data_IF_116019500937
#
_entry.id   IF_116019500937
#
_cell.length_a   1.000
_cell.length_b   1.000
_cell.length_c   1.000
_cell.angle_alpha   90.00
_cell.angle_beta   90.00
_cell.angle_gamma   90.00
#
_symmetry.space_group_name_H-M   'P 1'
#
loop_
_entity.id
_entity.type
_entity.pdbx_description
1 polymer ?
#
# COMPACT_ATOMS: atom_id res chain seq x y z
N UNK A 1 18.72 -9.92 0.39
CA UNK A 1 17.81 -11.33 0.60
C UNK A 1 16.62 -10.79 1.58
N UNK A 2 15.33 -11.20 1.59
CA UNK A 2 14.14 -10.89 2.02
C UNK A 2 13.74 -11.72 3.14
N UNK A 3 13.24 -11.05 4.56
CA UNK A 3 13.32 -11.66 6.09
C UNK A 3 11.73 -11.77 6.08
N UNK A 4 11.32 -12.04 5.49
CA UNK A 4 9.95 -12.62 5.50
C UNK A 4 8.46 -11.43 4.80
N UNK A 5 7.37 -12.35 4.61
CA UNK A 5 6.84 -11.76 3.47
C UNK A 5 6.53 -10.19 3.52
N UNK A 6 6.02 -9.60 2.11
CA UNK A 6 6.08 -7.91 2.49
C UNK A 6 4.95 -7.66 3.13
N UNK A 7 5.22 -6.46 3.51
CA UNK A 7 3.73 -5.78 4.67
C UNK A 7 3.19 -4.68 3.73
N UNK A 8 3.76 -4.94 2.47
CA UNK A 8 2.85 -4.02 1.31
C UNK A 8 2.78 -4.99 -0.30
N UNK A 9 1.59 -4.88 -0.94
CA UNK A 9 1.83 -5.31 -2.44
C UNK A 9 1.07 -4.93 -3.36
N UNK A 10 1.63 -4.85 -4.93
CA UNK A 10 0.24 -4.42 -5.29
C UNK A 10 -0.98 -5.57 -5.68
N UNK A 11 -2.16 -5.05 -5.64
CA UNK A 11 -2.92 -5.70 -6.97
C UNK A 11 -3.15 -5.01 -8.01
N UNK A 12 -3.40 -6.23 -8.92
CA UNK A 12 -3.34 -5.93 -10.58
C UNK A 12 -4.76 -5.80 -10.85
N UNK A 13 -5.59 -5.02 -11.19
CA UNK A 13 -7.01 -5.19 -11.85
C UNK A 13 -7.34 -5.97 -13.04
N UNK A 14 -7.59 -6.87 -13.46
CA UNK A 14 -8.75 -7.45 -14.60
C UNK A 14 -10.03 -7.03 -15.28
N UNK A 15 -10.10 -6.69 -16.65
CA UNK A 15 -11.20 -6.48 -17.36
C UNK A 15 -12.27 -7.99 -17.86
N UNK A 16 -11.83 -9.03 -17.89
CA UNK A 16 -12.31 -9.99 -18.07
C UNK A 16 -11.04 -10.87 -17.75
N UNK A 17 -11.57 -12.37 -17.43
CA UNK A 17 -10.91 -13.43 -16.85
C UNK A 17 -9.61 -13.76 -18.19
N UNK A 18 -9.69 -13.23 -19.06
CA UNK A 18 -8.82 -13.58 -20.71
C UNK A 18 -7.41 -12.33 -20.05
N UNK A 19 -8.10 -11.62 -19.67
CA UNK A 19 -6.69 -10.46 -19.45
C UNK A 19 -6.05 -10.85 -18.04
N UNK A 20 -6.63 -11.43 -16.89
CA UNK A 20 -6.08 -12.22 -15.99
C UNK A 20 -4.90 -12.95 -15.93
N UNK A 21 -5.57 -13.74 -17.21
CA UNK A 21 -4.50 -15.30 -17.12
C UNK A 21 -3.49 -14.65 -17.99
N UNK A 22 -3.68 -13.72 -19.00
CA UNK A 22 -2.78 -12.55 -19.82
C UNK A 22 -1.77 -11.92 -19.13
N UNK A 23 -2.03 -11.84 -18.27
CA UNK A 23 -1.44 -10.78 -17.19
C UNK A 23 -0.64 -11.46 -16.50
N UNK A 24 -1.17 -12.97 -15.46
CA UNK A 24 -0.42 -13.65 -15.32
C UNK A 24 0.65 -14.36 -15.99
N UNK A 25 0.30 -15.21 -16.96
CA UNK A 25 1.31 -15.38 -18.09
C UNK A 25 2.48 -14.74 -18.49
N UNK A 26 2.25 -13.58 -18.96
CA UNK A 26 3.13 -12.43 -18.97
C UNK A 26 3.85 -11.98 -17.86
N UNK A 27 3.50 -12.40 -16.74
CA UNK A 27 4.50 -11.72 -15.47
C UNK A 27 5.38 -13.11 -15.32
N UNK A 28 4.99 -14.46 -15.60
CA UNK A 28 5.84 -15.47 -15.42
C UNK A 28 6.88 -15.81 -16.76
N UNK A 29 6.65 -15.18 -17.96
CA UNK A 29 7.68 -14.98 -18.90
C UNK A 29 8.18 -13.86 -18.54
N UNK A 30 8.43 -13.25 -17.94
CA UNK A 30 8.97 -11.85 -17.41
C UNK A 30 9.90 -12.57 -16.13
N UNK A 31 9.79 -13.74 -16.07
CA UNK A 31 10.91 -14.31 -14.27
C UNK A 31 9.35 -14.28 -13.55
N UNK A 32 8.61 -14.22 -13.22
CA UNK A 32 8.03 -13.89 -12.15
C UNK A 32 7.06 -15.73 -11.93
N UNK A 33 6.87 -15.61 -10.65
CA UNK A 33 6.87 -17.12 -9.98
C UNK A 33 5.32 -17.26 -9.48
N UNK A 34 4.37 -18.23 -9.47
CA UNK A 34 3.09 -18.45 -8.14
C UNK A 34 3.73 -18.45 -6.61
N UNK A 35 3.11 -18.00 -5.84
CA UNK A 35 3.76 -17.90 -4.29
C UNK A 35 2.44 -18.38 -3.51
N UNK A 36 2.47 -19.11 -2.79
CA UNK A 36 1.62 -19.51 -1.42
C UNK A 36 1.69 -18.06 -0.19
N UNK A 37 1.14 -17.77 -0.08
CA UNK A 37 1.07 -16.43 1.06
C UNK A 37 -0.09 -17.15 2.14
N UNK A 38 -0.89 -18.26 1.96
CA UNK A 38 -1.87 -18.64 2.53
C UNK A 38 -3.44 -18.02 2.20
N UNK A 39 -3.38 -17.55 0.86
CA UNK A 39 -4.62 -17.17 0.17
C UNK A 39 -5.67 -19.05 -0.19
N UNK A 40 -6.66 -19.07 0.78
CA UNK A 40 -7.75 -19.96 -0.02
C UNK A 40 -7.94 -20.53 -1.01
N UNK A 41 -8.40 -22.07 -1.49
CA UNK A 41 -8.90 -22.18 -2.74
C UNK A 41 -10.00 -21.45 -3.33
N UNK A 42 -11.34 -21.30 -2.66
CA UNK A 42 -11.79 -20.02 -2.80
C UNK A 42 -11.39 -18.41 -3.32
N UNK A 43 -10.50 -18.11 -2.86
CA UNK A 43 -9.96 -16.56 -3.57
C UNK A 43 -9.68 -16.99 -4.79
N UNK A 44 -10.38 -16.16 -6.19
CA UNK A 44 -10.23 -16.15 -7.30
C UNK A 44 -8.81 -15.35 -7.94
N UNK A 45 -7.92 -14.52 -6.53
CA UNK A 45 -7.07 -13.99 -7.24
C UNK A 45 -5.95 -14.55 -7.48
N UNK A 46 -4.90 -14.44 -8.35
CA UNK A 46 -3.81 -15.15 -8.68
C UNK A 46 -2.09 -14.48 -8.09
N UNK A 47 -1.89 -14.88 -6.79
CA UNK A 47 -0.73 -14.22 -6.06
C UNK A 47 0.17 -15.20 -7.11
N UNK A 48 1.35 -14.19 -7.14
CA UNK A 48 2.43 -13.98 -7.98
C UNK A 48 3.72 -13.34 -7.25
N UNK A 49 5.03 -13.82 -7.08
CA UNK A 49 6.20 -13.41 -6.94
C UNK A 49 6.73 -12.70 -8.12
N UNK A 50 7.81 -11.09 -8.46
CA UNK A 50 8.59 -10.51 -8.95
C UNK A 50 9.71 -11.42 -8.90
N UNK A 51 11.09 -11.12 -9.87
CA UNK A 51 12.02 -12.16 -9.51
C UNK A 51 12.84 -11.88 -8.79
N UNK A 52 12.46 -10.83 -8.25
CA UNK A 52 13.04 -10.04 -6.48
C UNK A 52 12.78 -10.81 -5.28
N UNK A 53 11.45 -11.23 -5.69
CA UNK A 53 10.27 -12.18 -4.91
C UNK A 53 9.62 -11.18 -3.87
N UNK A 54 9.28 -9.41 -4.57
CA UNK A 54 8.10 -9.20 -4.07
C UNK A 54 6.88 -9.73 -4.56
N UNK A 55 5.43 -10.03 -3.78
CA UNK A 55 4.71 -10.40 -4.17
C UNK A 55 3.84 -9.55 -4.45
N UNK A 56 2.53 -10.12 -5.56
CA UNK A 56 1.80 -8.92 -6.02
C UNK A 56 0.32 -9.67 -6.60
N UNK A 57 -0.73 -9.40 -6.09
CA UNK A 57 -1.88 -10.53 -6.96
C UNK A 57 -1.95 -9.77 -8.06
N UNK A 58 -2.94 -10.87 -8.74
CA UNK A 58 -3.55 -10.37 -9.98
C UNK A 58 -5.41 -10.63 -10.02
N UNK A 59 -5.73 -9.91 -9.59
CA UNK A 59 -7.13 -9.69 -9.31
C UNK A 59 -8.21 -10.22 -9.96
N UNK A 60 -9.34 -11.25 -10.22
CA UNK A 60 -10.36 -11.34 -10.98
C UNK A 60 -10.91 -10.63 -11.76
N UNK A 61 -11.46 -10.90 -12.42
CA UNK A 61 -12.76 -9.94 -13.19
C UNK A 61 -13.91 -9.68 -12.17
N UNK A 62 -14.31 -8.27 -12.92
CA UNK A 62 -15.71 -8.01 -12.16
C UNK A 62 -15.31 -7.90 -10.57
N UNK A 63 -14.12 -7.52 -10.16
CA UNK A 63 -14.30 -7.25 -8.32
C UNK A 63 -14.97 -5.87 -8.51
N UNK A 64 -15.90 -5.40 -7.38
CA UNK A 64 -16.28 -4.48 -7.07
C UNK A 64 -15.89 -3.35 -6.56
N UNK A 65 -14.92 -3.82 -5.40
CA UNK A 65 -14.21 -3.05 -4.22
C UNK A 65 -12.95 -2.52 -5.08
N UNK A 66 -12.48 -2.78 -6.13
CA UNK A 66 -11.30 -2.80 -7.06
C UNK A 66 -12.31 -2.03 -8.52
N UNK A 67 -13.46 -1.76 -8.50
CA UNK A 67 -14.04 -0.51 -9.76
C UNK A 67 -13.68 0.77 -9.80
N UNK A 68 -13.41 1.06 -11.01
CA UNK A 68 -13.24 2.73 -11.07
C UNK A 68 -11.70 2.81 -11.12
N UNK A 69 -10.88 2.12 -10.95
CA UNK A 69 -9.00 1.90 -10.43
C UNK A 69 -8.91 1.75 -11.48
N UNK A 70 -7.57 2.26 -11.77
CA UNK A 70 -6.54 2.09 -13.08
C UNK A 70 -5.91 0.41 -12.90
N UNK A 71 -4.61 0.36 -13.96
CA UNK A 71 -4.12 -0.96 -13.87
C UNK A 71 -3.88 -1.53 -12.52
N UNK A 72 -3.36 -0.94 -11.99
CA UNK A 72 -2.92 -0.76 -9.69
C UNK A 72 -3.92 -0.26 -9.17
N UNK A 73 -4.82 -1.17 -8.88
CA UNK A 73 -6.01 -1.04 -8.12
C UNK A 73 -5.64 -0.89 -6.92
N UNK A 74 -5.04 -1.75 -6.33
CA UNK A 74 -4.52 -1.05 -5.05
C UNK A 74 -3.03 -1.38 -4.54
N UNK A 75 -2.34 -0.39 -3.26
CA UNK A 75 -1.36 -0.99 -2.80
C UNK A 75 -2.07 -1.36 -1.47
N UNK A 76 -2.04 -2.57 -1.44
CA UNK A 76 -2.22 -3.87 -0.27
C UNK A 76 -1.57 -4.01 0.23
N UNK A 77 -1.88 -3.37 2.08
CA UNK A 77 -0.97 -3.38 3.11
C UNK A 77 -1.25 -4.21 4.98
N UNK A 78 -0.39 -4.63 5.12
CA UNK A 78 -0.77 -5.03 6.31
C UNK A 78 -0.69 -3.93 7.55
N UNK A 79 -1.73 -3.73 7.89
CA UNK A 79 -1.82 -2.95 9.13
C UNK A 79 -3.42 -2.86 9.61
N UNK A 80 -2.84 -1.73 10.85
CA UNK A 80 -4.35 -1.34 11.95
C UNK A 80 -5.39 -0.73 10.93
N UNK A 81 -6.33 -0.64 11.95
CA UNK A 81 -7.02 0.43 11.18
C UNK A 81 -6.78 2.35 11.47
N UNK A 82 -5.99 2.07 13.13
CA UNK A 82 -5.20 2.80 13.16
C UNK A 82 -4.44 3.77 12.10
N UNK A 83 -3.45 3.38 11.44
CA UNK A 83 -2.40 3.13 10.10
C UNK A 83 -3.48 3.92 9.20
N UNK A 84 -4.57 3.24 8.49
CA UNK A 84 -5.86 3.67 7.32
C UNK A 84 -6.13 4.92 7.70
N UNK A 85 -6.77 5.27 9.19
CA UNK A 85 -7.37 6.80 9.49
C UNK A 85 -5.88 7.92 9.35
N UNK A 86 -4.86 7.46 9.66
CA UNK A 86 -3.98 7.97 9.49
C UNK A 86 -3.60 8.63 8.24
N UNK A 87 -3.56 7.92 7.28
CA UNK A 87 -3.59 8.43 6.00
C UNK A 87 -4.71 8.94 5.66
N UNK A 88 -6.14 8.38 5.94
CA UNK A 88 -6.62 9.56 5.28
C UNK A 88 -6.63 10.96 5.68
N UNK A 89 -6.20 11.10 6.84
CA UNK A 89 -5.94 12.56 7.42
C UNK A 89 -4.72 13.34 6.71
N UNK A 90 -3.65 12.12 7.04
CA UNK A 90 -2.20 12.74 6.44
C UNK A 90 -2.51 13.19 4.79
N UNK A 91 -3.13 12.48 4.17
CA UNK A 91 -3.47 13.04 2.73
C UNK A 91 -4.83 13.58 2.39
N UNK A 92 -5.54 13.62 3.16
CA UNK A 92 -7.04 14.12 2.68
C UNK A 92 -7.61 13.39 2.00
N UNK A 93 -7.34 12.66 1.86
CA UNK A 93 -8.39 10.82 0.93
C UNK A 93 -9.61 10.45 2.15
N UNK A 94 -11.07 10.85 1.51
CA UNK A 94 -11.55 9.75 2.34
C UNK A 94 -11.54 8.25 2.24
N UNK A 95 -12.37 7.77 3.36
CA UNK A 95 -12.36 6.48 3.76
C UNK A 95 -13.42 5.62 2.88
N UNK A 96 -13.21 4.91 1.75
CA UNK A 96 -13.66 4.28 0.86
C UNK A 96 -14.78 3.12 1.27
N UNK A 97 -13.57 2.54 2.30
CA UNK A 97 -14.19 1.07 3.03
C UNK A 97 -13.47 1.29 4.29
N UNK A 98 -14.17 0.81 5.84
CA UNK A 98 -13.75 1.07 7.06
C UNK A 98 -14.65 -0.04 8.00
N UNK A 99 -14.51 -1.21 7.48
CA UNK A 99 -15.28 -2.05 8.29
C UNK A 99 -14.73 -3.73 8.54
N UNK A 100 -14.78 -3.62 9.84
CA UNK A 100 -13.99 -5.28 10.56
C UNK A 100 -13.00 -4.96 10.91
N UNK A 101 -12.39 -3.23 10.68
CA UNK A 101 -11.02 -3.51 11.26
C UNK A 101 -10.22 -2.87 10.18
N UNK A 102 -10.52 -3.58 9.16
CA UNK A 102 -9.93 -3.48 7.94
C UNK A 102 -10.64 -1.94 7.11
N UNK A 103 -9.40 -1.01 6.64
CA UNK A 103 -9.56 0.70 5.93
C UNK A 103 -9.05 0.41 4.63
N UNK A 104 -9.70 1.38 3.75
CA UNK A 104 -9.45 1.69 2.57
C UNK A 104 -9.42 3.28 2.28
N UNK A 105 -8.52 4.00 2.06
CA UNK A 105 -8.57 5.81 0.89
C UNK A 105 -8.82 5.32 -0.18
N UNK A 106 -8.80 6.61 -0.83
CA UNK A 106 -8.83 6.27 -2.37
C UNK A 106 -8.73 8.49 -2.48
N UNK A 107 -8.54 8.86 -3.03
CA UNK A 107 -8.28 10.11 -3.62
C UNK A 107 -9.58 11.00 -4.29
N UNK A 108 -10.21 11.99 -3.61
CA UNK A 108 -11.72 12.23 -4.05
C UNK A 108 -11.56 12.14 -5.72
N UNK A 109 -10.51 12.58 -6.58
CA UNK A 109 -9.80 12.30 -8.05
C UNK A 109 -10.30 10.59 -8.69
N UNK A 110 -10.09 9.75 -7.59
CA UNK A 110 -10.16 8.14 -7.88
C UNK A 110 -8.63 7.66 -8.18
N UNK A 111 -8.73 6.53 -9.01
CA UNK A 111 -7.53 6.01 -9.14
C UNK A 111 -6.97 4.90 -8.56
N UNK A 112 -5.90 4.60 -7.63
CA UNK A 112 -5.11 3.48 -7.29
C UNK A 112 -5.82 3.87 -5.70
N UNK A 113 -6.13 2.67 -4.97
CA UNK A 113 -6.89 2.51 -3.44
C UNK A 113 -5.65 2.63 -2.57
N UNK A 114 -5.33 2.68 -1.29
CA UNK A 114 -4.26 2.18 0.02
C UNK A 114 -5.25 1.28 0.74
N UNK A 115 -4.90 0.18 0.85
CA UNK A 115 -6.01 -0.37 1.55
C UNK A 115 -5.06 -1.09 3.02
N UNK A 116 -5.91 -1.68 4.19
CA UNK A 116 -5.26 -1.84 5.13
C UNK A 116 -6.12 -2.95 6.34
N UNK A 117 -5.49 -4.27 5.97
CA UNK A 117 -6.32 -5.62 6.53
C UNK A 117 -6.73 -5.97 7.60
N UNK A 118 -6.35 -4.86 8.68
CA UNK A 118 -6.59 -4.81 9.61
C UNK A 118 -5.60 -6.33 11.00
N UNK A 119 -6.35 -6.36 11.96
CA UNK A 119 -5.68 -7.22 12.71
C UNK A 119 -5.49 -8.95 12.39
N UNK A 120 -4.94 -9.78 12.55
CA UNK A 120 -3.89 -9.59 13.52
C UNK A 120 -2.45 -9.20 12.16
N UNK A 121 -1.93 -8.32 12.60
CA UNK A 121 -1.42 -7.42 12.50
C UNK A 121 0.27 -8.25 12.32
N UNK A 122 0.88 -8.58 10.67
CA UNK A 122 2.00 -9.16 11.04
C UNK A 122 3.25 -8.62 11.48
N UNK A 123 4.03 -9.37 12.54
CA UNK A 123 5.40 -8.47 13.40
C UNK A 123 5.93 -7.95 11.86
N UNK A 124 6.98 -7.15 12.21
CA UNK A 124 7.47 -6.49 11.30
C UNK A 124 9.04 -7.06 11.47
N UNK A 125 9.65 -7.27 9.78
CA UNK A 125 10.78 -7.78 10.09
C UNK A 125 11.91 -7.23 9.61
N UNK A 126 12.80 -6.53 9.84
CA UNK A 126 13.48 -5.36 9.31
C UNK A 126 12.54 -4.33 8.58
N UNK A 127 13.82 -3.53 7.31
CA UNK A 127 12.94 -2.13 7.03
C UNK A 127 11.93 -2.98 5.94
N UNK A 128 11.01 -2.24 5.36
CA UNK A 128 10.01 -2.31 4.64
C UNK A 128 10.51 -2.17 3.40
N UNK A 129 10.31 -3.05 2.17
CA UNK A 129 10.93 -2.95 0.50
C UNK A 129 9.90 -1.64 0.09
N UNK A 130 8.40 -1.35 0.35
CA UNK A 130 8.00 -0.72 -0.47
C UNK A 130 7.97 0.67 1.15
N UNK A 131 7.85 1.40 0.78
CA UNK A 131 7.42 2.50 1.74
C UNK A 131 6.49 4.34 0.93
N UNK A 132 5.82 4.86 1.48
CA UNK A 132 5.26 5.98 0.64
C UNK A 132 6.66 7.07 1.00
N UNK A 133 6.44 8.08 -0.22
CA UNK A 133 7.05 9.25 -0.22
C UNK A 133 5.51 10.77 -0.31
N UNK A 134 5.67 10.85 0.88
CA UNK A 134 4.38 11.99 0.98
C UNK A 134 4.83 13.38 0.51
N UNK A 135 4.76 13.61 -0.42
CA UNK A 135 4.98 14.76 -1.19
C UNK A 135 4.20 16.50 -0.57
N UNK A 136 5.04 17.17 0.13
CA UNK A 136 4.20 18.53 0.55
C UNK A 136 3.15 18.97 -0.90
N UNK A 137 1.97 19.61 -0.79
CA UNK A 137 1.68 20.59 -1.79
C UNK A 137 2.55 21.78 -1.79
N UNK A 138 2.72 22.75 -3.01
CA UNK A 138 2.88 23.95 -3.15
C UNK A 138 2.53 24.82 -1.62
N UNK A 139 3.61 25.75 -0.64
CA UNK A 139 3.23 26.43 0.43
C UNK A 139 2.82 25.56 1.55
N UNK A 140 3.09 24.30 1.68
CA UNK A 140 2.73 23.26 2.84
C UNK A 140 3.81 23.85 3.59
N UNK A 141 4.10 24.37 4.61
CA UNK A 141 4.93 24.31 6.30
C UNK A 141 5.41 23.73 6.19
N UNK A 142 6.99 23.47 5.98
CA UNK A 142 7.69 21.99 6.53
C UNK A 142 8.25 22.06 7.65
N UNK A 143 8.17 23.79 8.44
CA UNK A 143 8.56 23.81 9.75
C UNK A 143 7.51 23.14 10.57
N UNK A 144 6.37 23.06 10.56
CA UNK A 144 5.15 22.56 11.00
C UNK A 144 4.57 21.42 10.57
N UNK A 145 4.43 20.97 9.09
CA UNK A 145 3.92 19.76 8.75
C UNK A 145 4.22 18.33 9.65
N UNK A 146 5.63 18.06 9.83
CA UNK A 146 5.79 17.27 10.48
C UNK A 146 5.46 17.07 12.07
N UNK A 147 5.05 17.99 12.40
CA UNK A 147 4.11 18.40 14.10
C UNK A 147 2.72 17.52 13.91
N UNK A 148 2.27 18.43 12.73
CA UNK A 148 0.74 18.09 11.89
C UNK A 148 0.44 16.11 12.18
N UNK A 149 2.17 15.73 11.38
CA UNK A 149 2.14 14.20 11.27
C UNK A 149 1.90 13.18 12.44
N UNK A 150 2.98 14.19 13.34
CA UNK A 150 3.33 13.62 14.82
C UNK A 150 1.80 13.41 15.91
N UNK A 151 1.27 14.46 15.39
CA UNK A 151 -0.23 14.94 16.22
C UNK A 151 -1.22 13.62 15.50
N UNK A 152 -1.08 13.28 14.48
CA UNK A 152 -1.88 12.34 13.97
C UNK A 152 -1.62 10.76 14.04
N UNK A 153 -0.69 10.67 15.06
CA UNK A 153 0.21 9.31 15.59
C UNK A 153 1.81 8.97 14.56
N UNK A 154 1.99 9.55 13.79
CA UNK A 154 3.67 9.60 13.35
C UNK A 154 4.43 9.55 14.33
N UNK A 155 5.82 8.96 14.12
CA UNK A 155 6.84 9.35 14.93
C UNK A 155 7.59 9.82 14.11
N UNK A 156 8.57 11.26 14.34
CA UNK A 156 10.39 11.18 13.99
C UNK A 156 11.03 10.32 14.09
N UNK A 157 12.05 9.80 13.24
CA UNK A 157 13.34 9.17 13.46
C UNK A 157 14.63 9.91 13.38
N UNK A 158 14.41 11.34 13.14
CA UNK A 158 15.63 12.00 12.92
C UNK A 158 16.48 11.84 12.15
N UNK A 159 16.04 10.99 11.03
CA UNK A 159 16.88 10.68 9.84
C UNK A 159 16.49 11.45 8.33
N UNK A 160 16.91 11.99 7.95
CA UNK A 160 16.60 13.01 6.97
C UNK A 160 17.88 13.46 6.20
N UNK A 161 17.44 13.94 4.76
CA UNK A 161 18.46 15.04 4.46
C UNK A 161 17.30 16.93 4.44
N UNK A 162 18.08 18.10 3.60
CA UNK A 162 17.31 18.95 3.96
C UNK A 162 16.22 19.19 3.20
N UNK A 163 16.25 18.25 2.35
CA UNK A 163 14.62 18.21 1.52
C UNK A 163 13.63 17.06 1.23
N UNK A 164 13.89 16.09 2.37
CA UNK A 164 13.80 14.83 2.85
C UNK A 164 13.46 14.65 4.18
N UNK A 165 12.39 13.91 5.38
CA UNK A 165 12.46 13.82 6.31
C UNK A 165 11.72 12.27 6.65
N UNK A 166 12.65 11.21 7.57
CA UNK A 166 11.48 9.85 7.24
C UNK A 166 11.30 10.06 8.64
N UNK A 167 9.82 9.25 8.67
CA UNK A 167 8.86 9.55 9.89
C UNK A 167 8.42 7.74 9.63
N UNK A 168 7.75 7.40 10.93
CA UNK A 168 6.98 6.07 11.06
C UNK A 168 5.69 6.70 11.03
N UNK A 169 4.52 5.49 10.26
CA UNK A 169 3.48 5.63 10.53
C UNK A 169 2.68 4.91 12.05
N UNK A 170 1.65 5.26 12.52
CA UNK A 170 1.17 3.93 13.87
C UNK A 170 1.21 2.70 13.77
N UNK A 171 1.85 2.09 12.68
CA UNK A 171 2.10 0.46 12.72
C UNK A 171 3.46 0.27 12.68
N UNK A 172 4.51 1.80 12.41
CA UNK A 172 5.78 1.73 12.79
C UNK A 172 6.71 1.23 11.21
N UNK A 173 5.91 1.56 10.29
CA UNK A 173 6.26 1.49 8.91
C UNK A 173 6.86 2.97 8.61
N UNK A 174 8.18 2.50 7.72
CA UNK A 174 8.45 3.95 7.35
C UNK A 174 8.11 4.39 6.20
N UNK A 175 7.90 5.57 6.05
CA UNK A 175 7.19 7.05 5.13
C UNK A 175 8.28 7.88 4.80
N UNK A 176 8.40 8.72 3.72
CA UNK A 176 9.37 9.37 4.12
C UNK A 176 8.88 11.06 3.53
N UNK A 177 8.77 11.93 3.86
CA UNK A 177 8.08 13.27 3.35
C UNK A 177 8.78 13.90 3.04
N UNK A 178 8.91 14.85 1.81
CA UNK A 178 9.53 15.69 0.96
C UNK A 178 8.97 17.19 0.72
N UNK A 179 9.89 17.87 0.44
CA UNK A 179 9.49 19.07 1.02
C UNK A 179 9.20 19.22 -0.70
N UNK A 180 7.67 20.80 -0.88
CA UNK A 180 7.65 21.07 -2.14
C UNK A 180 8.70 21.41 -3.07
N UNK A 181 9.11 20.67 -4.20
CA UNK A 181 9.84 21.26 -5.34
C UNK A 181 9.71 22.45 -6.18
#
# INVERSE_FOLDING_TARGET
PKAGRNRAHFDLTSASPEQQRRTVARALELGGRHVDIGQSPEEEHVVLADPDGNEFCVIEAGNEFLADTGAIGAVACDGTRAVGLFWSEALRWPLVWDQDEETAIQSPDGGTKLTWGGPPVAPKRGVNRLSFELGLPAGADWGTEPDRLVSLGATRTGEGDGDRMTMLDPDGNEFSVRRPG
#
